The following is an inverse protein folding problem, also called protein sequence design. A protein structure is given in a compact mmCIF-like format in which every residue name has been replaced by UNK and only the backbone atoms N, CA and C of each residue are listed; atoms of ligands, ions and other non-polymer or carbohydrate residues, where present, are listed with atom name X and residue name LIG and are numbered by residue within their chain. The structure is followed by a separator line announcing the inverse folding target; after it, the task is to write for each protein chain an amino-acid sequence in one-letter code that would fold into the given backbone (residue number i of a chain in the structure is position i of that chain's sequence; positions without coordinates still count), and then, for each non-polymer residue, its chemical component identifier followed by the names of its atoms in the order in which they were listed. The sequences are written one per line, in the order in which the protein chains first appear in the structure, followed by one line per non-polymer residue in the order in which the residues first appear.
data_IF_075456974087
#
_entry.id   IF_075456974087
#
_cell.length_a   1.000
_cell.length_b   1.000
_cell.length_c   1.000
_cell.angle_alpha   90.00
_cell.angle_beta   90.00
_cell.angle_gamma   90.00
#
_symmetry.space_group_name_H-M   'P 1'
#
loop_
_entity.id
_entity.type
_entity.pdbx_description
1 polymer ?
#
# COMPACT_ATOMS: atom_id res chain seq x y z
N UNK A 1 -38.57 -0.37 -18.47
CA UNK A 1 -37.45 0.55 -17.89
C UNK A 1 -36.86 -0.53 -17.37
N UNK A 2 -35.57 -0.32 -18.47
CA UNK A 2 -34.64 -1.40 -19.29
C UNK A 2 -33.45 -1.27 -17.36
N UNK A 3 -33.47 -2.36 -16.15
CA UNK A 3 -32.59 -1.99 -15.60
C UNK A 3 -30.89 -1.98 -16.37
N UNK A 4 -30.32 -1.30 -15.73
CA UNK A 4 -28.91 -1.69 -15.96
C UNK A 4 -28.02 -2.83 -15.48
N UNK A 5 -27.01 -3.38 -16.33
CA UNK A 5 -26.46 -4.49 -16.01
C UNK A 5 -24.97 -3.91 -14.79
N UNK A 6 -24.66 -4.73 -13.95
CA UNK A 6 -23.51 -4.28 -13.17
C UNK A 6 -22.20 -3.62 -13.46
N UNK A 7 -22.02 -4.22 -15.25
CA UNK A 7 -20.72 -4.05 -16.03
C UNK A 7 -20.61 -2.62 -16.34
N UNK A 8 -21.23 -1.37 -15.92
CA UNK A 8 -21.74 -0.19 -16.48
C UNK A 8 -20.80 0.55 -15.05
N UNK A 9 -21.10 0.03 -14.14
CA UNK A 9 -20.21 0.88 -12.87
C UNK A 9 -18.46 0.99 -13.47
N UNK A 10 -18.39 1.74 -14.23
CA UNK A 10 -17.01 2.20 -14.28
C UNK A 10 -16.76 2.87 -12.88
N UNK A 11 -16.25 2.24 -11.51
CA UNK A 11 -15.50 2.69 -10.60
C UNK A 11 -14.28 3.71 -11.78
N UNK A 12 -13.93 4.51 -11.41
CA UNK A 12 -12.76 5.20 -11.30
C UNK A 12 -12.11 4.73 -10.16
N UNK A 13 -10.88 4.23 -10.73
CA UNK A 13 -9.73 3.93 -9.69
C UNK A 13 -9.00 4.98 -9.51
N UNK A 14 -9.60 5.46 -7.99
CA UNK A 14 -9.11 6.86 -7.02
C UNK A 14 -7.91 5.92 -6.35
N UNK A 15 -6.67 5.69 -6.85
CA UNK A 15 -5.39 5.49 -6.03
C UNK A 15 -4.28 5.64 -7.08
N UNK A 16 -3.23 5.93 -6.80
CA UNK A 16 -1.54 5.64 -7.49
C UNK A 16 -1.72 3.90 -7.89
N UNK A 17 -2.02 3.82 -9.36
CA UNK A 17 -1.48 2.95 -10.65
C UNK A 17 0.04 2.97 -10.96
N UNK A 18 0.70 1.90 -10.30
CA UNK A 18 1.69 2.08 -10.89
C UNK A 18 1.85 1.29 -12.21
N UNK A 19 2.57 2.02 -13.49
CA UNK A 19 2.84 1.56 -14.88
C UNK A 19 3.66 -0.03 -14.84
N UNK A 20 4.00 -0.34 -13.49
CA UNK A 20 4.63 -1.72 -13.36
C UNK A 20 5.24 -2.39 -12.51
N UNK A 21 5.29 -3.89 -12.23
CA UNK A 21 5.37 -4.18 -11.08
C UNK A 21 6.74 -3.59 -10.03
N UNK A 22 7.58 -3.39 -11.20
CA UNK A 22 8.52 -2.34 -10.17
C UNK A 22 8.13 -0.72 -9.67
N UNK A 23 6.86 -0.30 -9.70
CA UNK A 23 6.87 0.67 -8.99
C UNK A 23 6.11 0.67 -8.02
N UNK A 24 5.94 -0.60 -7.24
CA UNK A 24 5.78 -1.50 -5.58
C UNK A 24 7.00 -1.57 -5.27
N UNK A 25 8.07 -1.55 -5.96
CA UNK A 25 9.59 -1.62 -4.64
C UNK A 25 9.68 -0.33 -4.81
N UNK A 26 9.97 0.02 -3.28
CA UNK A 26 10.70 0.81 -2.66
C UNK A 26 12.16 0.69 -2.40
N UNK A 27 13.20 1.67 -2.71
CA UNK A 27 14.10 1.04 -2.12
C UNK A 27 14.70 1.98 -0.93
N UNK A 28 15.28 1.88 0.11
CA UNK A 28 15.59 2.28 1.54
C UNK A 28 16.80 2.81 1.29
N UNK A 29 17.09 4.42 1.52
CA UNK A 29 18.14 4.94 1.56
C UNK A 29 19.03 4.75 2.34
N UNK A 30 18.65 3.86 3.48
CA UNK A 30 19.55 3.43 4.81
C UNK A 30 20.22 2.22 4.75
N UNK A 31 19.70 1.56 4.14
CA UNK A 31 19.89 -0.24 4.02
C UNK A 31 20.13 -0.69 2.28
N UNK A 32 19.47 0.12 1.59
CA UNK A 32 20.02 0.07 0.44
C UNK A 32 19.03 -1.17 -0.36
N UNK A 33 18.09 -1.76 0.37
CA UNK A 33 17.56 -2.93 0.29
C UNK A 33 16.09 -2.34 -0.21
N UNK A 34 15.45 -3.60 -1.33
CA UNK A 34 14.19 -3.58 -2.23
C UNK A 34 12.80 -3.58 -1.18
N UNK A 35 12.01 -3.13 -0.52
CA UNK A 35 10.56 -3.41 -0.52
C UNK A 35 9.70 -3.37 -0.86
N UNK A 36 8.81 -4.46 -1.45
CA UNK A 36 7.57 -4.15 -1.77
C UNK A 36 6.68 -3.65 -0.88
N UNK A 37 5.99 -2.63 -1.57
CA UNK A 37 5.03 -1.80 -1.24
C UNK A 37 3.42 -2.53 -0.54
N UNK A 38 3.60 -3.66 -1.47
CA UNK A 38 2.49 -4.14 -1.23
C UNK A 38 2.26 -5.47 0.12
N UNK A 39 3.74 -5.89 0.15
CA UNK A 39 3.92 -6.81 0.71
C UNK A 39 4.03 -5.78 2.00
N UNK A 40 3.02 -5.74 2.75
CA UNK A 40 3.08 -5.13 4.00
C UNK A 40 3.99 -6.20 5.36
N UNK A 41 3.69 -7.29 5.17
CA UNK A 41 4.97 -7.99 5.44
C UNK A 41 6.77 -7.75 6.02
N UNK A 42 6.60 -7.47 4.69
CA UNK A 42 8.36 -6.95 4.52
C UNK A 42 8.49 -5.70 4.97
N UNK A 43 7.56 -4.43 4.60
CA UNK A 43 7.52 -3.33 5.31
C UNK A 43 7.40 -3.37 6.73
N UNK A 44 6.77 -3.62 7.55
CA UNK A 44 7.09 -3.97 8.64
C UNK A 44 8.19 -4.16 9.23
N UNK A 45 8.83 -5.28 9.01
CA UNK A 45 10.30 -6.08 8.81
C UNK A 45 11.33 -5.34 8.49
N UNK A 46 10.87 -4.48 7.80
CA UNK A 46 12.02 -3.29 7.30
C UNK A 46 12.24 -1.61 8.39
N UNK A 47 10.76 -1.50 8.61
CA UNK A 47 11.17 -0.34 9.27
C UNK A 47 10.81 -0.52 10.73
N UNK A 48 11.43 -2.00 10.97
CA UNK A 48 11.81 -2.78 12.46
C UNK A 48 10.44 -2.18 12.90
N UNK A 49 10.83 -2.83 14.63
CA UNK A 49 9.77 -2.34 15.57
C UNK A 49 9.63 -0.91 15.18
N UNK A 50 8.86 0.29 14.89
CA UNK A 50 8.38 1.60 15.44
C UNK A 50 8.73 1.60 16.65
N UNK A 51 8.94 2.43 17.15
CA UNK A 51 9.38 2.74 18.88
C UNK A 51 7.77 3.14 19.18
N UNK A 52 7.26 2.44 19.20
CA UNK A 52 5.45 1.99 19.51
C UNK A 52 5.69 3.25 20.88
N UNK A 53 5.19 4.19 20.38
CA UNK A 53 4.97 5.94 21.19
C UNK A 53 3.70 5.28 21.90
N UNK A 54 3.99 4.93 23.18
CA UNK A 54 2.99 4.37 23.87
C UNK A 54 2.10 5.59 24.39
N UNK A 55 1.67 6.20 23.44
CA UNK A 55 1.26 7.46 24.04
C UNK A 55 -0.39 7.64 23.45
N UNK A 56 -0.92 6.49 22.90
CA UNK A 56 -2.18 6.56 21.98
C UNK A 56 -2.56 4.79 21.76
N UNK A 57 -3.16 4.61 23.34
CA UNK A 57 -3.80 3.78 24.25
C UNK A 57 -4.84 4.17 25.19
N UNK A 58 -5.88 4.87 24.55
CA UNK A 58 -7.21 5.43 25.26
C UNK A 58 -7.96 5.32 23.78
N UNK A 59 -9.01 4.47 23.80
CA UNK A 59 -9.83 4.42 22.97
C UNK A 59 -10.43 3.01 23.77
#
# INVERSE_FOLDING_TARGET
MSRPKFSDVAGVLDGWIPESEAGHFMRCPGCGGSIDCRDLSQVFAHEGPLPYSTDDQDQ
#
